data_IF_194967163127
#
_entry.id   IF_194967163127
#
_cell.length_a   1.000
_cell.length_b   1.000
_cell.length_c   1.000
_cell.angle_alpha   90.00
_cell.angle_beta   90.00
_cell.angle_gamma   90.00
#
_symmetry.space_group_name_H-M   'P 1'
#
loop_
_entity.id
_entity.type
_entity.pdbx_description
1 polymer ?
#
# COMPACT_ATOMS: atom_id res chain seq x y z
N UNK A 1 -40.20 -6.86 28.95
CA UNK A 1 -39.88 -6.11 27.95
C UNK A 1 -39.69 -5.01 28.35
N UNK A 2 -38.90 -4.31 28.65
CA UNK A 2 -38.63 -2.74 29.45
C UNK A 2 -38.43 -2.44 28.25
N UNK A 3 -38.97 -1.36 27.39
CA UNK A 3 -38.75 -1.00 26.57
C UNK A 3 -37.29 0.09 26.36
N UNK A 4 -36.76 0.02 25.20
CA UNK A 4 -35.83 0.74 24.70
C UNK A 4 -35.32 2.18 25.59
N UNK A 5 -34.36 2.87 26.50
CA UNK A 5 -34.17 4.12 26.46
C UNK A 5 -33.13 4.43 24.97
N UNK A 6 -33.20 5.32 24.68
CA UNK A 6 -32.23 5.49 23.47
C UNK A 6 -31.17 5.34 23.95
N UNK A 7 -29.81 5.23 23.29
CA UNK A 7 -28.21 5.20 23.79
C UNK A 7 -28.18 6.77 24.29
N UNK A 8 -27.39 6.81 24.75
CA UNK A 8 -27.30 8.12 25.45
C UNK A 8 -26.61 8.80 24.02
N UNK A 9 -26.33 10.25 23.42
CA UNK A 9 -25.93 10.62 22.47
C UNK A 9 -24.48 10.46 22.16
N UNK A 10 -23.61 10.46 23.31
CA UNK A 10 -22.57 9.74 23.51
C UNK A 10 -21.99 8.64 22.55
N UNK A 11 -22.72 7.57 23.19
CA UNK A 11 -22.66 6.06 22.89
C UNK A 11 -23.27 5.84 20.64
N UNK A 12 -24.09 7.06 20.71
CA UNK A 12 -24.51 6.99 19.47
C UNK A 12 -23.31 7.72 18.23
N UNK A 13 -23.23 8.76 18.71
CA UNK A 13 -22.08 9.59 18.05
C UNK A 13 -20.35 8.46 18.15
N UNK A 14 -19.80 7.90 19.39
CA UNK A 14 -18.94 6.94 19.36
C UNK A 14 -19.29 5.81 18.37
N UNK A 15 -20.39 5.23 18.06
CA UNK A 15 -21.02 4.06 17.33
C UNK A 15 -20.43 4.55 15.94
N UNK A 16 -21.21 5.84 15.48
CA UNK A 16 -20.76 6.49 13.74
C UNK A 16 -19.46 6.99 13.98
N UNK A 17 -18.52 7.19 14.71
CA UNK A 17 -17.26 7.45 14.53
C UNK A 17 -16.70 6.12 14.28
N UNK A 18 -16.69 4.89 14.78
CA UNK A 18 -16.23 3.79 14.72
C UNK A 18 -16.87 3.26 13.53
N UNK A 19 -18.40 3.11 13.15
CA UNK A 19 -18.51 2.42 11.85
C UNK A 19 -17.46 3.50 10.65
N UNK A 20 -17.23 4.65 10.82
CA UNK A 20 -17.25 5.66 9.57
C UNK A 20 -15.27 5.14 9.50
N UNK A 21 -14.88 4.99 10.66
CA UNK A 21 -13.72 4.51 10.75
C UNK A 21 -13.21 2.68 10.01
N UNK A 22 -14.22 2.00 10.51
CA UNK A 22 -14.34 0.87 9.89
C UNK A 22 -14.69 0.51 8.49
N UNK A 23 -15.63 1.90 7.87
CA UNK A 23 -16.38 1.52 6.55
C UNK A 23 -14.84 2.41 5.78
N UNK A 24 -14.13 3.26 5.85
CA UNK A 24 -12.77 3.72 5.58
C UNK A 24 -11.67 2.80 5.72
N UNK A 25 -11.52 2.09 6.68
CA UNK A 25 -10.51 1.36 6.80
C UNK A 25 -10.60 0.01 5.46
N UNK A 26 -12.40 -0.80 5.78
CA UNK A 26 -12.38 -1.46 5.13
C UNK A 26 -12.71 -1.09 3.31
N UNK A 27 -13.08 0.13 2.92
CA UNK A 27 -12.48 0.50 1.63
C UNK A 27 -11.21 0.61 1.61
N UNK A 28 -10.13 1.10 1.38
CA UNK A 28 -8.80 1.76 1.82
C UNK A 28 -8.31 0.33 1.45
N UNK A 29 -8.27 -0.28 2.64
CA UNK A 29 -7.96 -2.04 2.22
C UNK A 29 -8.30 -2.95 1.21
N UNK A 30 -9.40 -2.81 0.78
CA UNK A 30 -10.04 -3.53 -0.45
C UNK A 30 -9.86 -2.54 -1.90
N UNK A 31 -10.28 -1.35 -1.89
CA UNK A 31 -9.75 -0.83 -3.03
C UNK A 31 -8.32 -1.42 -3.45
N UNK A 32 -7.34 -0.66 -2.32
CA UNK A 32 -5.63 -0.65 -2.83
C UNK A 32 -5.31 -2.44 -3.28
N UNK A 33 -5.95 -3.47 -2.59
CA UNK A 33 -5.90 -4.90 -3.10
C UNK A 33 -6.79 -5.46 -4.01
N UNK A 34 -7.74 -4.84 -4.78
CA UNK A 34 -8.45 -4.83 -5.55
C UNK A 34 -7.69 -4.09 -6.86
N UNK A 35 -7.17 -3.04 -6.69
CA UNK A 35 -6.05 -2.51 -7.64
C UNK A 35 -5.18 -3.01 -8.01
N UNK A 36 -4.61 -3.47 -7.21
CA UNK A 36 -3.21 -4.41 -7.24
C UNK A 36 -3.14 -5.87 -8.09
N UNK A 37 -4.11 -6.41 -7.70
CA UNK A 37 -5.19 -7.90 -8.40
C UNK A 37 -5.12 -7.44 -9.53
N UNK A 38 -6.13 -6.18 -9.83
CA UNK A 38 -6.63 -5.42 -11.57
C UNK A 38 -4.76 -5.74 -12.13
N UNK A 39 -3.94 -5.39 -11.38
CA UNK A 39 -2.73 -4.36 -12.36
C UNK A 39 -3.23 -2.93 -12.49
N UNK A 40 -4.09 -2.46 -12.03
CA UNK A 40 -4.84 -1.09 -11.87
C UNK A 40 -3.21 -0.29 -11.00
N UNK A 41 -2.32 -0.20 -11.60
CA UNK A 41 -1.28 0.75 -10.48
C UNK A 41 -1.74 2.04 -10.47
N UNK A 42 -2.13 3.01 -11.34
CA UNK A 42 -1.89 4.37 -10.94
C UNK A 42 -3.01 4.39 -9.86
N UNK A 43 -3.97 3.70 -9.99
CA UNK A 43 -5.68 3.89 -9.14
C UNK A 43 -4.90 3.83 -7.87
N UNK A 44 -4.53 2.37 -7.42
CA UNK A 44 -3.62 1.38 -6.45
C UNK A 44 -2.77 2.62 -5.52
N UNK A 45 -1.92 3.50 -6.41
CA UNK A 45 -0.87 4.72 -5.53
C UNK A 45 -1.17 5.84 -6.07
N UNK A 46 -2.81 6.26 -5.91
CA UNK A 46 -3.24 7.41 -5.93
C UNK A 46 -4.15 7.08 -4.55
N UNK A 47 -4.87 5.77 -3.92
CA UNK A 47 -5.58 5.17 -2.96
C UNK A 47 -4.30 5.48 -1.83
N UNK A 48 -3.19 4.94 -2.22
CA UNK A 48 -1.77 4.10 -1.07
C UNK A 48 -1.27 5.29 -0.66
N UNK A 49 -0.94 6.51 -1.45
CA UNK A 49 -0.38 7.49 -1.57
C UNK A 49 -0.66 8.45 -1.11
N UNK A 50 -1.97 8.59 -1.84
CA UNK A 50 -2.75 10.13 -1.40
C UNK A 50 -3.85 9.75 -0.35
N UNK A 51 -4.90 8.86 -0.76
CA UNK A 51 -6.21 8.84 0.30
C UNK A 51 -5.50 8.49 1.63
N UNK A 52 -4.61 7.43 1.51
CA UNK A 52 -4.01 6.82 3.12
C UNK A 52 -3.64 8.17 4.00
N UNK A 53 -3.06 8.99 3.01
CA UNK A 53 -2.01 9.77 4.14
C UNK A 53 -3.30 10.75 4.94
N UNK A 54 -4.23 11.26 4.13
CA UNK A 54 -5.26 12.06 4.69
C UNK A 54 -6.16 11.03 5.76
N UNK A 55 -6.34 9.39 5.58
CA UNK A 55 -6.99 8.83 6.40
C UNK A 55 -6.39 8.61 7.73
N UNK A 56 -5.17 8.59 7.66
CA UNK A 56 -4.54 8.28 8.79
C UNK A 56 -4.41 9.71 9.37
N UNK A 57 -4.35 11.31 9.06
CA UNK A 57 -4.21 11.85 9.93
C UNK A 57 -5.77 12.41 10.55
N UNK A 58 -6.81 11.58 9.71
CA UNK A 58 -7.79 12.37 10.04
C UNK A 58 -8.28 11.02 11.40
N UNK A 59 -7.92 9.87 10.99
CA UNK A 59 -7.92 9.00 12.17
C UNK A 59 -7.23 8.93 13.43
N UNK A 60 -6.03 9.73 13.25
CA UNK A 60 -5.33 9.93 14.48
C UNK A 60 -6.04 11.20 15.19
N UNK A 61 -6.42 12.16 14.45
CA UNK A 61 -7.13 13.08 14.67
C UNK A 61 -8.00 12.60 15.77
N UNK A 62 -9.17 11.30 15.57
CA UNK A 62 -10.33 11.04 16.09
C UNK A 62 -9.79 10.23 17.31
N UNK A 63 -8.90 9.69 17.41
CA UNK A 63 -8.11 9.43 18.30
C UNK A 63 -7.58 9.89 19.34
N UNK A 64 -7.55 10.78 19.34
CA UNK A 64 -6.65 12.21 19.87
C UNK A 64 -7.84 13.03 20.64
N UNK A 65 -8.94 12.68 19.97
CA UNK A 65 -10.72 13.71 20.81
C UNK A 65 -11.06 12.31 21.53
N UNK A 66 -10.44 11.16 21.19
CA UNK A 66 -11.41 10.21 21.49
C UNK A 66 -10.38 9.89 23.52
N UNK A 67 -9.32 10.02 23.02
CA UNK A 67 -8.24 10.22 23.69
C UNK A 67 -8.29 10.85 25.46
N UNK A 68 -8.96 12.43 24.48
CA UNK A 68 -8.84 13.53 25.50
C UNK A 68 -10.23 12.98 26.18
N UNK A 69 -11.47 13.25 25.95
CA UNK A 69 -12.61 12.83 26.01
C UNK A 69 -12.91 11.73 26.96
N UNK A 70 -12.24 10.52 26.81
CA UNK A 70 -12.26 9.25 27.46
C UNK A 70 -10.84 8.52 27.86
N UNK A 71 -10.61 9.51 28.67
CA UNK A 71 -9.27 8.73 29.70
C UNK A 71 -9.45 7.59 29.67
N UNK A 72 -8.16 6.58 29.52
CA UNK A 72 -8.37 5.29 30.31
C UNK A 72 -8.02 5.22 31.36
N UNK A 73 -8.68 4.50 32.43
CA UNK A 73 -8.26 4.43 34.31
C UNK A 73 -6.72 4.21 34.00
N UNK A 74 -6.09 4.95 34.80
CA UNK A 74 -4.99 5.17 35.27
C UNK A 74 -4.78 3.77 36.38
N UNK A 75 -3.92 2.82 35.34
CA UNK A 75 -3.30 1.38 36.53
C UNK A 75 -3.23 1.87 38.09
N UNK A 76 -4.61 1.72 38.11
CA UNK A 76 -4.97 1.67 39.85
C UNK A 76 -5.26 0.36 40.71
N UNK A 77 -4.58 0.32 41.73
CA UNK A 77 -4.33 -1.18 41.85
C UNK A 77 -6.01 -1.70 42.49
N UNK A 78 -6.95 -1.12 41.92
CA UNK A 78 -8.84 -1.10 42.37
C UNK A 78 -9.04 -2.38 41.04
N UNK A 79 -10.05 -3.10 41.48
CA UNK A 79 -10.69 -4.12 40.75
C UNK A 79 -10.95 -3.28 39.02
N UNK A 80 -11.16 -3.70 38.09
CA UNK A 80 -11.73 -3.06 36.94
C UNK A 80 -13.34 -3.23 37.18
N UNK A 81 -13.54 -1.55 36.99
CA UNK A 81 -14.66 -0.94 36.90
C UNK A 81 -15.95 -1.89 35.52
N UNK A 82 -16.81 -2.35 35.94
CA UNK A 82 -17.47 -3.08 34.30
C UNK A 82 -17.42 -1.64 33.10
N UNK A 83 -16.86 -2.62 32.04
CA UNK A 83 -16.65 -1.44 31.09
C UNK A 83 -17.32 -0.78 30.52
N UNK A 84 -17.25 -0.12 30.76
CA UNK A 84 -17.89 1.23 30.28
C UNK A 84 -18.51 1.11 28.52
N UNK A 85 -19.45 1.19 28.03
CA UNK A 85 -19.75 0.76 26.78
C UNK A 85 -19.12 1.79 25.59
N UNK A 86 -18.41 2.71 25.94
CA UNK A 86 -18.10 4.03 25.37
C UNK A 86 -16.18 3.46 25.51
N UNK A 87 -16.25 3.40 26.53
CA UNK A 87 -14.31 2.65 26.75
C UNK A 87 -14.25 1.55 25.77
N UNK A 88 -15.37 0.65 25.71
CA UNK A 88 -15.14 -0.65 24.64
C UNK A 88 -14.82 0.28 23.10
N UNK A 89 -15.87 1.14 22.58
CA UNK A 89 -15.98 1.86 21.42
C UNK A 89 -14.44 2.27 20.92
N UNK A 90 -14.25 3.24 22.11
CA UNK A 90 -13.33 3.63 21.94
C UNK A 90 -12.14 3.33 21.86
N UNK A 91 -11.84 2.20 22.65
CA UNK A 91 -10.32 0.90 22.18
C UNK A 91 -10.74 0.23 20.82
N UNK A 92 -11.86 0.02 20.45
CA UNK A 92 -12.28 -0.23 18.68
C UNK A 92 -11.70 0.79 17.79
N UNK A 93 -12.03 2.32 18.53
CA UNK A 93 -11.70 3.03 17.10
C UNK A 93 -10.28 3.20 17.17
N UNK A 94 -9.57 3.02 18.39
CA UNK A 94 -7.78 2.89 18.36
C UNK A 94 -7.44 1.77 17.24
N UNK A 95 -7.75 0.69 17.75
CA UNK A 95 -7.48 -0.76 16.90
C UNK A 95 -7.84 -0.27 15.39
N UNK A 96 -8.82 0.23 15.01
CA UNK A 96 -9.11 0.86 13.55
C UNK A 96 -7.64 1.71 13.32
N UNK A 97 -7.42 2.60 14.01
CA UNK A 97 -6.51 3.21 13.64
C UNK A 97 -5.16 2.55 13.49
N UNK A 98 -4.88 1.69 14.36
CA UNK A 98 -3.35 1.16 14.57
C UNK A 98 -3.71 -0.02 13.16
N UNK A 99 -4.75 -0.44 12.50
CA UNK A 99 -4.73 -1.23 11.41
C UNK A 99 -4.14 -0.42 10.19
N UNK A 100 -5.25 0.84 9.82
CA UNK A 100 -4.74 2.17 9.17
C UNK A 100 -2.91 2.02 9.47
N UNK A 101 -3.14 2.43 10.25
CA UNK A 101 -1.29 3.05 10.31
C UNK A 101 -0.39 1.19 9.82
N UNK A 102 -0.52 0.26 10.70
CA UNK A 102 0.37 -0.87 10.48
C UNK A 102 -0.08 -1.33 8.69
N UNK A 103 -1.27 -0.84 7.92
CA UNK A 103 -1.19 -1.01 6.65
C UNK A 103 -0.71 -0.23 5.98
N UNK A 104 -0.54 1.28 6.11
CA UNK A 104 0.39 2.26 5.28
C UNK A 104 2.21 1.84 5.35
N UNK A 105 2.34 1.01 6.84
CA UNK A 105 4.08 0.47 6.98
C UNK A 105 4.36 -0.36 6.03
N UNK A 106 3.03 -1.33 5.30
CA UNK A 106 3.54 -2.87 5.17
C UNK A 106 2.90 -2.37 2.88
N UNK A 107 2.00 -1.34 2.75
CA UNK A 107 1.49 -1.50 1.34
C UNK A 107 2.51 -1.52 0.53
N UNK A 108 3.46 -0.67 0.94
CA UNK A 108 4.55 -0.62 -0.33
C UNK A 108 5.39 -1.04 -0.56
N UNK A 109 5.71 -2.08 0.66
CA UNK A 109 6.60 -3.66 0.63
C UNK A 109 5.83 -4.79 -0.65
N UNK A 110 4.26 -4.70 -0.25
CA UNK A 110 3.55 -5.34 -1.10
C UNK A 110 3.39 -4.73 -2.35
N UNK A 111 3.23 -3.67 -2.40
CA UNK A 111 3.24 -2.91 -3.82
C UNK A 111 4.92 -3.47 -4.75
N UNK A 112 6.21 -3.31 -4.09
CA UNK A 112 7.28 -3.62 -4.45
C UNK A 112 7.39 -5.00 -5.12
N UNK A 113 6.80 -6.26 -4.23
CA UNK A 113 6.61 -7.88 -4.30
C UNK A 113 5.87 -7.97 -5.54
N UNK A 114 4.56 -7.15 -5.50
CA UNK A 114 4.28 -7.66 -6.94
C UNK A 114 4.55 -6.74 -8.45
N UNK A 115 5.61 -5.71 -8.10
CA UNK A 115 6.50 -5.64 -9.00
C UNK A 115 7.22 -6.42 -9.24
N UNK A 116 7.95 -6.96 -8.20
CA UNK A 116 9.27 -7.85 -8.86
C UNK A 116 8.53 -9.21 -9.48
N UNK A 117 6.97 -9.83 -8.80
CA UNK A 117 6.68 -10.57 -9.45
C UNK A 117 6.35 -10.37 -11.03
N UNK A 118 5.29 -9.32 -11.53
CA UNK A 118 5.03 -9.43 -12.74
C UNK A 118 6.77 -8.35 -13.31
N UNK A 119 6.92 -8.42 -13.14
CA UNK A 119 8.58 -8.02 -13.85
C UNK A 119 9.45 -9.25 -14.11
N UNK A 120 9.13 -10.05 -13.08
CA UNK A 120 9.47 -11.62 -13.38
C UNK A 120 8.68 -12.44 -14.72
N UNK A 121 7.28 -12.30 -14.41
CA UNK A 121 6.74 -12.86 -15.14
C UNK A 121 6.91 -12.52 -16.76
N UNK A 122 6.99 -10.85 -16.67
CA UNK A 122 7.23 -10.43 -18.23
C UNK A 122 8.10 -10.98 -18.87
N UNK A 123 9.55 -10.83 -17.66
CA UNK A 123 10.37 -11.49 -18.28
C UNK A 123 10.80 -12.81 -18.69
N UNK A 124 10.16 -13.56 -17.89
CA UNK A 124 10.04 -14.80 -18.60
C UNK A 124 9.37 -15.19 -19.62
N UNK A 125 8.47 -14.11 -20.12
CA UNK A 125 7.72 -14.60 -21.43
C UNK A 125 8.18 -13.79 -22.49
N UNK A 126 9.31 -13.03 -22.09
CA UNK A 126 10.23 -11.66 -23.15
C UNK A 126 11.64 -11.75 -23.54
N UNK A 127 11.51 -11.92 -22.89
CA UNK A 127 13.74 -12.06 -22.37
C UNK A 127 13.89 -12.84 -23.69
N UNK A 128 14.55 -12.43 -24.53
CA UNK A 128 15.49 -13.44 -25.56
C UNK A 128 16.72 -14.47 -24.64
N UNK A 129 16.39 -15.88 -24.88
CA UNK A 129 17.67 -16.63 -24.46
C UNK A 129 18.40 -17.12 -25.60
N UNK A 130 19.85 -16.73 -25.56
CA UNK A 130 21.08 -17.57 -26.76
C UNK A 130 21.77 -16.56 -27.04
N UNK A 131 21.31 -16.39 -28.71
CA UNK A 131 21.78 -15.59 -29.96
C UNK A 131 21.82 -14.14 -29.54
N UNK A 132 20.12 -13.81 -29.22
CA UNK A 132 20.35 -12.37 -28.89
C UNK A 132 21.46 -11.65 -27.91
N UNK A 133 22.15 -12.38 -27.43
CA UNK A 133 22.81 -11.79 -25.77
C UNK A 133 24.72 -11.99 -26.99
N UNK A 134 25.07 -12.55 -27.89
CA UNK A 134 25.88 -12.74 -28.51
C UNK A 134 25.94 -11.10 -29.89
N UNK A 135 26.72 -10.39 -29.22
CA UNK A 135 26.99 -8.94 -29.85
C UNK A 135 27.93 -9.24 -30.87
N UNK A 136 27.67 -9.62 -31.96
CA UNK A 136 28.49 -10.20 -33.04
C UNK A 136 29.36 -8.97 -33.50
N UNK A 137 30.64 -8.63 -32.98
CA UNK A 137 31.37 -7.36 -33.04
C UNK A 137 30.88 -6.68 -33.48
N UNK A 138 30.34 -6.00 -32.96
CA UNK A 138 29.64 -4.19 -33.17
C UNK A 138 30.47 -3.34 -32.56
N UNK A 139 30.65 -2.74 -33.57
CA UNK A 139 31.90 -1.49 -32.53
C UNK A 139 30.97 -0.15 -31.69
N UNK A 140 29.62 -0.48 -32.26
CA UNK A 140 29.07 0.55 -31.26
C UNK A 140 28.01 -0.19 -30.18
N UNK A 141 27.96 0.74 -29.03
CA UNK A 141 26.65 0.39 -28.49
C UNK A 141 25.44 0.80 -29.36
N UNK A 142 24.35 0.03 -29.09
CA UNK A 142 23.00 0.05 -29.33
C UNK A 142 22.66 1.52 -29.22
N UNK A 143 21.95 2.32 -29.81
CA UNK A 143 21.48 3.34 -30.05
C UNK A 143 19.93 3.75 -29.35
N UNK A 144 19.29 2.56 -29.11
CA UNK A 144 18.14 2.07 -29.23
C UNK A 144 17.62 1.05 -27.83
N UNK A 145 16.84 1.19 -26.75
CA UNK A 145 16.38 -0.32 -26.23
C UNK A 145 16.33 -0.81 -26.86
N UNK A 146 16.36 -2.55 -26.16
CA UNK A 146 15.50 -3.54 -26.58
C UNK A 146 14.01 -3.65 -26.58
N UNK A 147 13.51 -4.00 -27.76
CA UNK A 147 11.73 -3.92 -27.50
C UNK A 147 11.51 -4.72 -26.76
N UNK A 148 12.12 -5.82 -25.72
CA UNK A 148 11.49 -6.46 -25.04
C UNK A 148 11.98 -5.58 -23.37
N UNK A 149 12.83 -5.03 -23.48
CA UNK A 149 12.81 -4.44 -22.16
C UNK A 149 12.45 -2.58 -21.80
N UNK A 150 12.30 -2.07 -23.22
CA UNK A 150 11.47 -1.00 -23.44
C UNK A 150 9.56 -1.41 -23.02
N UNK A 151 9.22 -2.74 -23.79
CA UNK A 151 7.74 -3.15 -23.16
C UNK A 151 7.71 -3.59 -21.78
N UNK A 152 8.69 -4.18 -20.89
CA UNK A 152 8.49 -4.27 -19.72
C UNK A 152 8.88 -3.58 -18.96
N UNK A 153 9.66 -2.36 -18.99
CA UNK A 153 9.65 -1.08 -18.56
C UNK A 153 8.41 -0.13 -18.46
N UNK A 154 7.78 -0.27 -19.75
CA UNK A 154 6.44 0.61 -19.89
C UNK A 154 5.12 -0.29 -18.92
N UNK A 155 5.35 -1.53 -18.85
CA UNK A 155 4.42 -2.29 -18.33
C UNK A 155 4.23 -2.00 -16.76
N UNK A 156 5.65 -1.90 -16.64
CA UNK A 156 5.83 -1.72 -15.01
C UNK A 156 6.12 -0.53 -14.25
N UNK A 157 7.48 0.22 -14.69
CA UNK A 157 7.74 1.56 -14.65
C UNK A 157 7.01 2.51 -15.44
N UNK A 158 6.58 2.72 -16.65
CA UNK A 158 5.72 3.22 -17.23
C UNK A 158 3.98 3.50 -16.26
N UNK A 159 3.76 2.46 -15.38
CA UNK A 159 2.27 2.77 -14.85
C UNK A 159 2.72 3.92 -13.69
N UNK A 160 3.68 2.95 -12.85
CA UNK A 160 4.06 4.69 -11.66
C UNK A 160 4.37 6.07 -12.31
N UNK A 161 5.56 5.87 -13.41
CA UNK A 161 5.33 7.02 -14.07
C UNK A 161 4.27 8.30 -14.66
N UNK A 162 3.18 7.43 -15.04
CA UNK A 162 1.99 7.88 -14.98
C UNK A 162 1.23 9.03 -14.14
N UNK A 163 1.26 8.33 -13.15
CA UNK A 163 0.77 8.84 -11.84
C UNK A 163 1.60 9.78 -11.03
N UNK A 164 2.97 9.54 -11.20
CA UNK A 164 3.95 9.98 -10.43
C UNK A 164 3.48 11.53 -9.95
N UNK A 165 3.04 12.44 -10.92
CA UNK A 165 3.06 14.18 -11.14
C UNK A 165 1.89 14.44 -9.99
N UNK A 166 0.53 12.98 -10.20
CA UNK A 166 -0.63 13.45 -9.84
C UNK A 166 -0.41 12.79 -8.12
N UNK A 167 0.69 12.26 -7.12
CA UNK A 167 1.44 11.82 -5.94
C UNK A 167 1.79 13.33 -5.61
N UNK A 168 1.27 13.35 -4.30
CA UNK A 168 2.27 14.02 -3.18
C UNK A 168 3.63 14.08 -3.36
N UNK A 169 4.66 15.37 -3.43
CA UNK A 169 6.03 15.18 -3.91
C UNK A 169 6.57 14.30 -2.71
N UNK A 170 6.18 13.97 -1.42
CA UNK A 170 7.42 13.04 -0.87
C UNK A 170 6.77 11.79 -0.91
N UNK A 171 5.95 11.44 -1.78
CA UNK A 171 5.68 10.19 -2.06
C UNK A 171 5.80 9.53 -3.65
N UNK A 172 6.50 10.58 -4.54
CA UNK A 172 6.86 10.08 -5.82
C UNK A 172 7.92 9.71 -5.89
N UNK A 173 9.46 10.38 -4.76
CA UNK A 173 10.49 9.50 -4.95
C UNK A 173 10.77 8.23 -4.40
N UNK A 174 10.14 7.86 -3.34
CA UNK A 174 9.67 6.44 -2.79
C UNK A 174 9.32 5.26 -3.32
N UNK A 175 8.58 5.81 -4.18
CA UNK A 175 7.45 4.91 -5.35
C UNK A 175 7.93 4.46 -6.45
N UNK A 176 8.91 5.58 -6.95
CA UNK A 176 9.58 4.89 -7.69
C UNK A 176 10.90 4.34 -8.04
N UNK A 177 11.91 4.92 -6.68
CA UNK A 177 12.80 3.91 -5.90
C UNK A 177 12.37 2.57 -5.78
N UNK A 178 11.26 2.16 -5.25
CA UNK A 178 10.77 0.87 -5.12
C UNK A 178 10.15 -0.10 -6.43
N UNK A 179 9.68 0.38 -6.96
CA UNK A 179 9.29 -0.03 -8.26
C UNK A 179 10.48 -0.31 -9.11
N UNK A 180 11.37 0.69 -9.19
CA UNK A 180 12.54 0.58 -10.14
C UNK A 180 13.62 -0.56 -9.46
N UNK A 181 13.84 -0.46 -8.32
CA UNK A 181 14.47 -1.47 -7.50
C UNK A 181 14.30 -2.84 -8.22
N UNK A 182 12.71 -3.27 -7.68
CA UNK A 182 12.07 -4.25 -7.51
C UNK A 182 12.05 -4.49 -8.94
N UNK A 183 11.97 -3.99 -10.47
CA UNK A 183 11.87 -4.64 -11.73
C UNK A 183 13.74 -4.57 -11.75
N UNK A 184 14.46 -4.38 -11.79
CA UNK A 184 16.10 -4.15 -11.58
C UNK A 184 16.64 -5.71 -11.28
N UNK A 185 16.02 -5.77 -9.95
CA UNK A 185 16.45 -7.35 -9.03
C UNK A 185 15.47 -8.11 -9.90
N UNK A 186 14.38 -8.49 -10.44
CA UNK A 186 13.40 -9.26 -11.11
C UNK A 186 14.25 -9.64 -12.50
N UNK A 187 14.92 -8.49 -13.10
CA UNK A 187 15.73 -8.46 -14.08
C UNK A 187 16.89 -9.59 -14.07
N UNK A 188 18.23 -8.91 -13.03
CA UNK A 188 18.98 -9.65 -12.54
C UNK A 188 18.82 -11.48 -12.37
N UNK A 189 17.94 -11.76 -11.25
CA UNK A 189 17.30 -12.57 -11.13
C UNK A 189 16.84 -13.80 -11.96
N UNK A 190 16.36 -12.94 -13.02
CA UNK A 190 16.29 -13.75 -14.32
C UNK A 190 17.13 -14.39 -15.09
N UNK A 191 18.20 -13.25 -15.27
CA UNK A 191 19.53 -13.39 -16.09
C UNK A 191 20.17 -14.15 -15.66
N UNK A 192 20.67 -14.55 -14.15
CA UNK A 192 21.28 -15.24 -13.20
C UNK A 192 20.62 -17.13 -13.45
N UNK A 193 19.58 -16.78 -13.24
CA UNK A 193 18.62 -17.92 -13.28
C UNK A 193 18.80 -18.94 -14.95
N UNK A 194 18.76 -18.12 -16.05
CA UNK A 194 19.08 -18.31 -17.13
C UNK A 194 20.10 -18.44 -17.65
N UNK A 195 21.10 -18.29 -16.42
CA UNK A 195 22.72 -18.18 -16.86
C UNK A 195 23.04 -17.03 -18.57
N UNK A 196 22.44 -16.16 -18.65
CA UNK A 196 22.51 -15.24 -19.54
C UNK A 196 23.92 -14.75 -19.76
N UNK A 197 24.66 -15.09 -20.79
CA UNK A 197 26.08 -14.85 -21.18
C UNK A 197 25.92 -13.38 -22.00
N UNK A 198 26.20 -12.28 -22.10
CA UNK A 198 26.38 -11.12 -22.41
C UNK A 198 28.28 -11.20 -23.65
N UNK A 199 28.27 -11.71 -24.36
CA UNK A 199 29.45 -11.76 -24.92
C UNK A 199 29.06 -10.98 -26.56
#
# INVERSE_FOLDING_TARGET
LSPGHPPCLQLQVLGCCLATAHAACAWLMGSACRHLAAWAVPQFLLVTQGDLQLLQTETDRLVALVSGTFPEPEDTLLPPAPSHPEHQLCRQIRSTAASIQLFSGDVLKMFSSDCKRMSAEIFGQTMPLGKHWRVGLRADLPSSPSAYAAAAAQAVLGQVLQVAQLLPRDAQAPALARVTTAFLEAWMDHILAQRIKFR
#
